data_IF_726385516541
#
_entry.id   IF_726385516541
#
_cell.length_a   1.000
_cell.length_b   1.000
_cell.length_c   1.000
_cell.angle_alpha   90.00
_cell.angle_beta   90.00
_cell.angle_gamma   90.00
#
_symmetry.space_group_name_H-M   'P 1'
#
loop_
_entity.id
_entity.type
_entity.pdbx_description
1 polymer ?
#
# COMPACT_ATOMS: atom_id res chain seq x y z
N UNK A 1 -64.27 29.23 11.41
CA UNK A 1 -64.30 28.60 9.55
C UNK A 1 -63.06 28.78 9.15
N UNK A 2 -62.62 30.59 9.07
CA UNK A 2 -61.21 30.67 8.40
C UNK A 2 -60.16 30.06 8.65
N UNK A 3 -59.99 30.18 9.51
CA UNK A 3 -58.32 29.18 10.41
C UNK A 3 -58.20 28.18 10.06
N UNK A 4 -59.94 27.31 9.80
CA UNK A 4 -59.52 25.93 9.26
C UNK A 4 -59.04 25.63 7.84
N UNK A 5 -59.31 26.75 7.23
CA UNK A 5 -59.38 26.54 5.36
C UNK A 5 -57.77 27.15 5.38
N UNK A 6 -57.61 27.95 6.37
CA UNK A 6 -55.70 28.86 6.25
C UNK A 6 -54.48 27.57 6.65
N UNK A 7 -54.94 26.41 7.62
CA UNK A 7 -54.03 25.33 7.74
C UNK A 7 -54.07 24.30 6.56
N UNK A 8 -55.22 23.65 6.39
CA UNK A 8 -55.13 23.11 5.16
C UNK A 8 -54.62 23.40 3.57
N UNK A 9 -54.70 25.04 3.37
CA UNK A 9 -53.78 25.57 2.10
C UNK A 9 -52.55 25.38 2.65
N UNK A 10 -51.91 25.99 4.19
CA UNK A 10 -50.15 25.95 4.44
C UNK A 10 -50.26 24.38 3.98
N UNK A 11 -50.79 23.22 4.79
CA UNK A 11 -50.17 22.02 4.18
C UNK A 11 -50.60 21.37 3.16
N UNK A 12 -51.60 21.51 2.05
CA UNK A 12 -51.50 21.31 0.73
C UNK A 12 -49.64 22.32 0.12
N UNK A 13 -50.02 23.24 0.38
CA UNK A 13 -48.21 24.06 -0.05
C UNK A 13 -47.12 23.45 0.53
N UNK A 14 -47.00 23.08 1.46
CA UNK A 14 -46.10 22.34 2.39
C UNK A 14 -45.64 20.32 1.31
N UNK A 15 -46.74 20.10 1.30
CA UNK A 15 -47.43 18.47 0.72
C UNK A 15 -46.40 18.70 -1.26
N UNK A 16 -46.97 19.75 -2.09
CA UNK A 16 -46.47 20.34 -3.00
C UNK A 16 -44.99 20.90 -2.82
N UNK A 17 -45.07 21.26 -1.77
CA UNK A 17 -43.15 21.84 -1.85
C UNK A 17 -42.41 20.62 -1.52
N UNK A 18 -42.46 19.49 -1.10
CA UNK A 18 -41.68 18.37 -0.83
C UNK A 18 -41.83 17.52 -1.88
N UNK A 19 -43.22 17.44 -2.86
CA UNK A 19 -42.75 16.50 -3.66
C UNK A 19 -42.56 17.32 -4.74
N UNK A 20 -42.25 18.52 -5.29
CA UNK A 20 -41.16 19.41 -6.00
C UNK A 20 -40.04 19.09 -5.66
N UNK A 21 -39.66 19.45 -4.88
CA UNK A 21 -37.81 19.06 -4.08
C UNK A 21 -37.65 17.27 -4.45
N UNK A 22 -38.40 16.46 -4.23
CA UNK A 22 -38.45 15.17 -4.18
C UNK A 22 -38.35 15.15 -5.93
N UNK A 23 -39.28 15.31 -6.83
CA UNK A 23 -38.67 15.34 -8.07
C UNK A 23 -38.03 16.17 -8.80
N UNK A 24 -37.05 17.37 -8.13
CA UNK A 24 -35.76 17.79 -8.62
C UNK A 24 -34.92 16.96 -7.85
N UNK A 25 -34.81 16.59 -7.14
CA UNK A 25 -33.90 15.33 -6.19
C UNK A 25 -33.66 14.26 -7.17
N UNK A 26 -34.71 13.66 -7.56
CA UNK A 26 -35.18 12.39 -8.36
C UNK A 26 -34.97 12.46 -9.83
N UNK A 27 -35.19 13.88 -10.26
CA UNK A 27 -34.24 14.36 -11.78
C UNK A 27 -33.01 14.39 -12.20
N UNK A 28 -32.52 14.94 -11.07
CA UNK A 28 -31.00 15.21 -10.53
C UNK A 28 -30.32 13.73 -10.73
N UNK A 29 -31.47 12.44 -9.70
CA UNK A 29 -30.59 11.46 -9.22
C UNK A 29 -30.26 10.60 -11.07
N UNK A 30 -31.56 10.88 -11.18
CA UNK A 30 -31.57 9.85 -12.98
C UNK A 30 -30.58 10.58 -14.03
N UNK A 31 -30.70 12.14 -13.69
CA UNK A 31 -29.68 12.78 -14.39
C UNK A 31 -28.16 11.93 -14.47
N UNK A 32 -27.58 12.26 -13.19
CA UNK A 32 -26.17 11.85 -12.98
C UNK A 32 -26.26 10.20 -12.29
N UNK A 33 -27.21 9.06 -12.38
CA UNK A 33 -26.91 7.84 -12.13
C UNK A 33 -25.77 7.27 -12.46
N UNK A 34 -25.15 6.95 -13.75
CA UNK A 34 -23.98 6.40 -14.06
C UNK A 34 -22.84 7.18 -13.44
N UNK A 35 -23.05 8.05 -12.79
CA UNK A 35 -22.10 8.66 -12.05
C UNK A 35 -21.73 8.68 -10.82
N UNK A 36 -23.06 8.25 -9.86
CA UNK A 36 -22.97 8.32 -8.68
C UNK A 36 -21.74 7.18 -8.27
N UNK A 37 -21.92 6.16 -8.67
CA UNK A 37 -20.93 4.91 -8.51
C UNK A 37 -19.32 5.33 -8.29
N UNK A 38 -18.59 6.37 -9.31
CA UNK A 38 -17.19 6.74 -9.58
C UNK A 38 -17.17 8.13 -8.37
N UNK A 39 -18.11 8.81 -8.59
CA UNK A 39 -18.15 9.98 -7.38
C UNK A 39 -17.68 9.17 -5.88
N UNK A 40 -18.95 8.41 -5.52
CA UNK A 40 -19.06 7.57 -4.08
C UNK A 40 -17.62 6.68 -3.84
N UNK A 41 -16.87 5.96 -5.06
CA UNK A 41 -16.08 5.17 -5.06
C UNK A 41 -14.80 6.29 -4.64
N UNK A 42 -14.60 7.43 -5.37
CA UNK A 42 -13.33 8.33 -5.39
C UNK A 42 -13.50 9.19 -4.33
N UNK A 43 -14.87 9.59 -3.84
CA UNK A 43 -14.95 10.17 -2.18
C UNK A 43 -14.51 9.09 -1.31
N UNK A 44 -15.00 8.17 -1.07
CA UNK A 44 -14.09 7.25 -0.22
C UNK A 44 -12.86 6.92 -0.31
N UNK A 45 -12.33 6.54 -1.68
CA UNK A 45 -10.88 6.52 -1.39
C UNK A 45 -10.12 7.69 -1.31
N UNK A 46 -10.36 8.94 -1.15
CA UNK A 46 -9.96 10.56 -1.01
C UNK A 46 -10.08 10.75 0.41
N UNK A 47 -11.01 10.44 1.23
CA UNK A 47 -11.51 9.97 2.71
C UNK A 47 -10.74 9.22 3.28
N UNK A 48 -10.12 8.18 2.80
CA UNK A 48 -9.61 7.20 3.08
C UNK A 48 -7.96 7.75 3.20
N UNK A 49 -7.87 7.89 2.11
CA UNK A 49 -5.93 8.68 1.82
C UNK A 49 -5.85 9.80 2.59
N UNK A 50 -6.95 10.18 3.13
CA UNK A 50 -7.18 11.30 4.51
C UNK A 50 -6.91 10.71 5.96
N UNK A 51 -7.30 9.84 6.12
CA UNK A 51 -7.36 9.32 7.10
C UNK A 51 -6.66 8.32 7.81
N UNK A 52 -6.12 7.59 6.53
CA UNK A 52 -5.26 6.57 6.83
C UNK A 52 -3.71 7.01 6.39
N UNK A 53 -3.21 7.61 7.62
CA UNK A 53 -1.88 8.35 8.05
C UNK A 53 -1.08 7.69 7.86
N UNK A 54 -0.86 6.19 9.10
CA UNK A 54 0.15 5.75 9.95
C UNK A 54 -0.54 4.08 9.32
N UNK A 55 0.29 3.42 8.85
CA UNK A 55 0.29 1.94 9.22
C UNK A 55 0.20 1.00 10.50
N UNK A 56 1.17 1.78 11.09
CA UNK A 56 1.18 1.08 12.78
C UNK A 56 0.01 1.56 13.57
N UNK A 57 -1.18 2.49 13.13
CA UNK A 57 -2.16 2.17 14.09
C UNK A 57 -2.82 0.97 14.26
N UNK A 58 -2.63 0.74 15.64
CA UNK A 58 -3.54 -0.08 15.98
C UNK A 58 -5.19 -0.55 15.26
N UNK A 59 -5.82 0.25 15.77
CA UNK A 59 -6.94 0.81 15.79
C UNK A 59 -6.95 0.56 14.03
N UNK A 60 -6.60 1.10 13.14
CA UNK A 60 -6.91 1.18 11.53
C UNK A 60 -6.45 -0.34 11.12
N UNK A 61 -5.68 -0.90 11.73
CA UNK A 61 -5.31 -2.53 11.72
C UNK A 61 -6.25 -3.21 12.10
N UNK A 62 -7.08 -3.30 13.24
CA UNK A 62 -8.29 -3.83 14.16
C UNK A 62 -9.73 -3.61 12.94
N UNK A 63 -9.72 -2.46 12.89
CA UNK A 63 -11.37 -2.40 11.32
C UNK A 63 -10.45 -3.06 10.00
N UNK A 64 -9.11 -3.28 9.70
CA UNK A 64 -9.06 -4.04 8.71
C UNK A 64 -9.40 -5.41 8.74
N UNK A 65 -8.66 -5.94 10.23
CA UNK A 65 -8.68 -7.22 10.80
C UNK A 65 -10.14 -8.09 10.69
N UNK A 66 -11.01 -6.87 11.25
CA UNK A 66 -12.76 -6.78 11.39
C UNK A 66 -13.34 -6.85 10.14
N UNK A 67 -12.66 -6.50 9.09
CA UNK A 67 -13.30 -6.32 7.89
C UNK A 67 -12.68 -8.07 6.85
N UNK A 68 -11.44 -8.37 7.22
CA UNK A 68 -11.22 -9.84 6.98
C UNK A 68 -12.04 -10.86 7.82
N UNK A 69 -12.11 -10.77 8.82
CA UNK A 69 -12.97 -11.56 9.61
C UNK A 69 -14.14 -11.70 9.12
N UNK A 70 -15.16 -10.42 8.86
CA UNK A 70 -16.41 -10.59 8.70
C UNK A 70 -16.77 -10.81 6.96
N UNK A 71 -16.01 -10.67 6.09
CA UNK A 71 -15.83 -11.04 4.79
C UNK A 71 -15.33 -12.74 4.60
N UNK A 72 -14.75 -13.37 5.64
CA UNK A 72 -14.11 -14.95 5.28
C UNK A 72 -15.86 -15.23 5.94
N UNK A 73 -16.24 -14.67 7.18
CA UNK A 73 -17.53 -15.27 8.11
C UNK A 73 -18.98 -15.45 6.39
N UNK A 74 -18.81 -14.42 5.90
CA UNK A 74 -20.17 -13.89 4.47
C UNK A 74 -19.70 -15.25 3.90
N UNK A 75 -18.12 -15.50 2.79
CA UNK A 75 -17.92 -16.00 2.23
C UNK A 75 -18.05 -17.58 2.43
N UNK A 76 -18.12 -18.27 3.63
CA UNK A 76 -18.35 -19.29 4.47
C UNK A 76 -19.49 -19.34 4.36
N UNK A 77 -20.99 -18.74 4.78
CA UNK A 77 -22.14 -18.46 4.68
C UNK A 77 -22.71 -18.55 3.59
N UNK A 78 -22.07 -18.31 1.90
CA UNK A 78 -22.44 -18.10 0.98
C UNK A 78 -22.43 -18.90 0.32
N UNK A 79 -21.09 -19.75 0.71
CA UNK A 79 -20.86 -21.00 -0.01
C UNK A 79 -21.50 -22.03 0.78
N UNK A 80 -22.44 -21.96 1.77
CA UNK A 80 -23.10 -23.29 2.32
C UNK A 80 -23.91 -22.62 2.45
N UNK A 81 -24.92 -21.47 1.48
CA UNK A 81 -26.07 -21.66 1.28
C UNK A 81 -26.23 -22.27 -0.45
N UNK A 82 -25.17 -21.83 -0.70
CA UNK A 82 -25.23 -22.17 -2.41
C UNK A 82 -24.89 -23.84 -2.84
N UNK A 83 -24.18 -24.32 -1.28
CA UNK A 83 -24.33 -25.99 -1.88
C UNK A 83 -25.03 -26.63 -0.46
N UNK A 84 -26.49 -25.73 -0.54
CA UNK A 84 -27.62 -26.10 0.41
C UNK A 84 -27.55 -26.88 1.32
N UNK A 85 -26.44 -26.67 2.60
CA UNK A 85 -26.20 -27.12 3.75
C UNK A 85 -27.57 -26.28 4.76
N UNK A 86 -27.70 -24.63 4.25
CA UNK A 86 -27.98 -24.16 5.23
C UNK A 86 -29.67 -23.91 5.20
N UNK A 87 -30.59 -24.66 6.00
CA UNK A 87 -32.08 -24.36 5.78
C UNK A 87 -32.65 -22.89 6.71
N UNK A 88 -31.90 -22.50 7.65
CA UNK A 88 -32.50 -21.90 8.54
C UNK A 88 -32.87 -20.01 7.54
N UNK A 89 -34.26 -19.99 7.78
CA UNK A 89 -35.11 -19.24 7.18
C UNK A 89 -34.60 -17.48 7.06
N UNK A 90 -34.26 -17.15 8.37
CA UNK A 90 -33.37 -15.85 8.45
C UNK A 90 -32.17 -15.40 7.65
N UNK A 91 -30.97 -16.73 7.74
CA UNK A 91 -29.87 -16.63 6.84
C UNK A 91 -30.79 -16.28 5.52
N UNK A 92 -31.67 -16.92 5.03
CA UNK A 92 -31.55 -17.16 3.59
C UNK A 92 -32.76 -15.47 2.97
N UNK A 93 -33.25 -15.43 4.12
CA UNK A 93 -33.86 -14.01 3.35
C UNK A 93 -33.19 -12.57 3.54
N UNK A 94 -31.96 -12.75 3.65
CA UNK A 94 -30.62 -11.69 3.44
C UNK A 94 -29.24 -12.14 3.19
N UNK A 95 -29.90 -13.49 2.23
CA UNK A 95 -28.86 -13.67 1.36
C UNK A 95 -28.59 -12.66 0.11
N UNK A 96 -29.80 -12.15 -0.46
CA UNK A 96 -29.79 -11.07 -1.48
C UNK A 96 -28.48 -10.11 -1.18
N UNK A 97 -28.81 -9.30 0.23
CA UNK A 97 -27.31 -7.98 0.98
C UNK A 97 -26.01 -8.94 1.32
N UNK A 98 -25.89 -9.95 1.03
CA UNK A 98 -24.28 -10.37 1.53
C UNK A 98 -23.07 -9.77 0.54
N UNK A 99 -23.79 -10.40 -1.10
CA UNK A 99 -22.65 -9.51 -2.00
C UNK A 99 -22.44 -7.95 -1.55
N UNK A 100 -23.42 -7.47 -1.34
CA UNK A 100 -23.59 -5.66 -0.97
C UNK A 100 -22.68 -5.38 0.28
N UNK A 101 -23.00 -6.14 1.21
CA UNK A 101 -21.62 -6.04 2.66
C UNK A 101 -20.52 -6.64 2.12
N UNK A 102 -20.29 -7.88 1.19
CA UNK A 102 -18.92 -8.25 1.30
C UNK A 102 -17.88 -6.88 0.24
N UNK A 103 -18.92 -6.62 -1.18
CA UNK A 103 -18.28 -5.66 -1.78
C UNK A 103 -17.59 -4.43 -0.97
N UNK A 104 -18.57 -3.94 -0.02
CA UNK A 104 -18.12 -2.92 1.12
C UNK A 104 -16.34 -3.07 1.65
N UNK A 105 -16.81 -4.12 1.93
CA UNK A 105 -15.68 -5.09 3.34
C UNK A 105 -14.41 -4.81 2.06
N UNK A 106 -14.47 -5.56 1.28
CA UNK A 106 -13.28 -5.95 0.50
C UNK A 106 -13.00 -4.27 -0.46
N UNK A 107 -14.17 -4.06 -0.64
CA UNK A 107 -13.73 -2.14 -1.26
C UNK A 107 -12.97 -1.41 0.25
N UNK A 108 -13.35 -1.29 1.32
CA UNK A 108 -12.10 -0.83 2.02
C UNK A 108 -10.83 -1.36 2.17
N UNK A 109 -11.06 -2.24 2.72
CA UNK A 109 -9.89 -3.54 2.50
C UNK A 109 -8.57 -2.84 1.06
N UNK A 110 -8.91 -3.43 0.03
CA UNK A 110 -8.03 -2.82 -0.82
C UNK A 110 -8.01 -1.04 -1.26
N UNK A 111 -9.12 0.01 -0.54
CA UNK A 111 -8.84 1.14 -0.85
C UNK A 111 -7.27 1.55 -0.06
N UNK A 112 -7.49 0.96 1.55
CA UNK A 112 -6.54 0.60 2.83
C UNK A 112 -5.23 0.04 1.93
N UNK A 113 -5.19 -0.81 1.61
CA UNK A 113 -3.79 -1.14 0.77
C UNK A 113 -3.70 -0.69 -0.08
N UNK A 114 -4.13 0.26 -1.38
CA UNK A 114 -3.44 1.40 -1.68
C UNK A 114 -2.75 2.26 -1.44
N UNK A 115 -3.22 2.83 -0.32
CA UNK A 115 -2.33 4.04 -0.05
C UNK A 115 -1.55 3.10 1.25
N UNK A 116 -1.23 2.39 1.56
CA UNK A 116 -0.48 1.36 2.43
C UNK A 116 1.29 1.60 1.54
N UNK A 117 0.45 0.53 0.76
CA UNK A 117 1.43 0.06 -0.31
C UNK A 117 2.22 1.40 -1.38
N UNK A 118 1.08 2.26 -1.84
CA UNK A 118 1.66 3.41 -2.76
C UNK A 118 2.82 4.16 -1.72
N UNK A 119 2.45 4.56 -0.51
CA UNK A 119 3.50 5.18 0.71
C UNK A 119 4.54 4.26 0.70
N UNK A 120 4.57 2.82 0.52
CA UNK A 120 6.46 2.38 0.54
C UNK A 120 6.96 1.99 -0.83
N UNK A 121 6.27 2.14 -1.91
CA UNK A 121 6.62 2.09 -3.75
C UNK A 121 7.40 3.32 -4.36
N UNK A 122 8.59 3.21 -3.63
CA UNK A 122 9.49 3.87 -4.39
C UNK A 122 10.44 3.53 -5.65
N UNK A 123 9.78 3.04 -6.51
CA UNK A 123 10.25 2.45 -7.98
C UNK A 123 9.61 1.99 -8.65
N UNK A 124 9.31 2.49 -9.92
CA UNK A 124 8.75 1.89 -10.91
C UNK A 124 7.93 0.58 -10.97
N UNK A 125 8.86 -0.41 -10.50
CA UNK A 125 8.88 -2.23 -10.61
C UNK A 125 7.63 -2.33 -9.41
N UNK A 126 7.65 -1.58 -8.60
CA UNK A 126 6.36 -1.81 -7.37
C UNK A 126 5.45 -1.08 -7.45
N UNK A 127 5.13 -0.29 -8.11
CA UNK A 127 4.18 0.73 -8.84
C UNK A 127 3.05 -0.65 -9.33
N UNK A 128 3.81 -1.33 -9.85
CA UNK A 128 2.84 -2.98 -10.48
C UNK A 128 1.96 -2.95 -9.50
N UNK A 129 2.86 -3.68 -8.45
CA UNK A 129 1.47 -4.00 -7.51
C UNK A 129 0.67 -3.78 -6.93
N UNK A 130 1.10 -2.29 -6.91
CA UNK A 130 0.08 -1.13 -6.54
C UNK A 130 -0.72 -0.98 -7.47
N UNK A 131 -1.12 -0.85 -9.10
CA UNK A 131 -2.13 -1.26 -9.98
C UNK A 131 -2.81 -2.25 -9.80
N UNK A 132 -2.27 -3.43 -9.78
CA UNK A 132 -3.07 -4.46 -9.49
C UNK A 132 -3.73 -4.41 -8.14
N UNK A 133 -3.36 -3.92 -7.07
CA UNK A 133 -4.43 -3.50 -5.90
C UNK A 133 -5.49 -2.29 -6.81
N UNK A 134 -4.54 -1.10 -7.44
CA UNK A 134 -5.77 -0.30 -7.33
C UNK A 134 -7.06 -0.74 -8.23
N UNK A 135 -6.31 -2.00 -9.61
CA UNK A 135 -7.23 -2.12 -10.28
C UNK A 135 -7.82 -3.43 -9.65
N UNK A 136 -7.66 -4.41 -8.65
CA UNK A 136 -8.47 -5.02 -7.99
C UNK A 136 -9.69 -3.62 -7.10
N UNK A 137 -9.50 -2.58 -6.59
CA UNK A 137 -10.54 -1.78 -6.25
C UNK A 137 -11.50 -1.61 -7.32
N UNK A 138 -11.24 -1.35 -8.00
CA UNK A 138 -11.99 -0.57 -9.26
C UNK A 138 -12.79 -1.63 -9.80
N UNK A 139 -12.25 -2.90 -10.35
CA UNK A 139 -13.28 -4.16 -10.61
C UNK A 139 -14.06 -4.39 -9.31
N UNK A 140 -13.71 -4.30 -7.99
CA UNK A 140 -14.87 -4.86 -6.66
C UNK A 140 -16.02 -3.86 -7.42
N UNK A 141 -16.14 -2.54 -7.48
CA UNK A 141 -17.01 -1.99 -7.76
C UNK A 141 -17.85 -2.34 -9.00
N UNK A 142 -17.45 -3.07 -9.89
CA UNK A 142 -18.06 -3.61 -11.07
C UNK A 142 -18.58 -4.64 -10.92
N UNK A 143 -17.98 -5.46 -10.45
CA UNK A 143 -18.35 -7.03 -10.31
C UNK A 143 -19.37 -7.85 -9.23
N UNK A 144 -20.12 -6.79 -9.46
CA UNK A 144 -21.87 -7.17 -8.36
C UNK A 144 -22.22 -9.12 -8.78
N UNK A 145 -22.04 -9.30 -9.87
CA UNK A 145 -22.52 -10.57 -10.58
C UNK A 145 -21.66 -11.83 -9.93
N UNK A 146 -19.93 -11.52 -9.95
CA UNK A 146 -19.30 -12.46 -9.54
C UNK A 146 -18.93 -12.71 -8.19
N UNK A 147 -19.40 -11.66 -7.31
CA UNK A 147 -19.38 -11.92 -5.76
C UNK A 147 -20.39 -12.87 -5.39
N UNK A 148 -20.98 -14.18 -6.35
CA UNK A 148 -21.84 -15.09 -6.20
C UNK A 148 -20.83 -16.18 -6.21
N UNK A 149 -19.67 -15.98 -7.43
CA UNK A 149 -18.99 -17.49 -7.53
C UNK A 149 -18.32 -17.50 -5.99
N UNK A 150 -18.10 -18.88 -5.95
CA UNK A 150 -17.44 -19.24 -4.55
C UNK A 150 -15.44 -19.23 -5.20
N UNK A 151 -15.38 -20.19 -6.58
CA UNK A 151 -13.94 -20.17 -6.49
C UNK A 151 -13.44 -18.30 -6.86
N UNK A 152 -14.39 -17.30 -7.30
CA UNK A 152 -14.13 -15.90 -7.03
C UNK A 152 -13.51 -15.38 -5.98
N UNK A 153 -14.80 -15.64 -4.95
CA UNK A 153 -14.36 -14.87 -3.53
C UNK A 153 -13.66 -15.73 -2.98
N UNK A 154 -13.09 -16.89 -2.46
CA UNK A 154 -12.32 -17.42 -2.18
C UNK A 154 -10.87 -16.82 -2.31
N UNK A 155 -10.38 -17.25 -3.79
CA UNK A 155 -9.50 -16.73 -4.41
C UNK A 155 -8.76 -15.07 -3.81
N UNK A 156 -10.25 -14.09 -4.66
CA UNK A 156 -10.00 -12.69 -3.24
C UNK A 156 -9.62 -12.90 -2.21
N UNK A 157 -10.78 -13.43 -1.42
CA UNK A 157 -10.25 -13.36 0.02
C UNK A 157 -8.44 -13.97 0.33
N UNK A 158 -8.47 -14.97 -0.34
CA UNK A 158 -6.80 -15.41 -0.38
C UNK A 158 -5.88 -14.41 -0.23
N UNK A 159 -6.26 -13.40 -1.27
CA UNK A 159 -5.11 -12.18 -2.22
C UNK A 159 -4.97 -10.98 -0.72
N UNK A 160 -6.29 -11.00 -0.70
CA UNK A 160 -6.63 -9.67 0.59
C UNK A 160 -6.08 -9.81 1.47
N UNK A 161 -5.84 -11.67 2.09
CA UNK A 161 -5.85 -11.95 3.52
C UNK A 161 -4.00 -11.82 3.36
N UNK A 162 -3.50 -12.42 2.27
CA UNK A 162 -1.77 -12.69 1.87
C UNK A 162 -1.04 -11.05 2.22
N UNK A 163 -2.14 -10.10 0.90
CA UNK A 163 -2.04 -8.89 1.30
C UNK A 163 -1.44 -8.27 2.53
N UNK A 164 -2.79 -8.20 3.17
CA UNK A 164 -2.58 -7.54 4.71
C UNK A 164 -1.43 -8.10 5.49
N UNK A 165 -1.69 -9.28 5.47
CA UNK A 165 -0.51 -10.24 6.41
C UNK A 165 1.05 -9.77 6.10
N UNK A 166 1.31 -9.90 5.18
CA UNK A 166 2.56 -9.15 4.75
C UNK A 166 3.21 -7.89 5.31
N UNK A 167 2.26 -7.04 6.09
CA UNK A 167 2.62 -5.53 6.50
C UNK A 167 2.39 -5.95 7.84
N UNK A 168 0.83 -6.79 8.12
CA UNK A 168 0.47 -6.96 9.53
C UNK A 168 1.77 -7.79 10.53
N UNK A 169 1.88 -8.93 9.67
CA UNK A 169 2.55 -9.63 10.75
C UNK A 169 4.14 -9.00 11.15
N UNK A 170 4.96 -8.59 9.86
CA UNK A 170 5.83 -7.69 10.71
C UNK A 170 5.91 -6.28 11.26
N UNK A 171 4.36 -5.32 11.13
CA UNK A 171 4.31 -4.89 12.51
C UNK A 171 4.25 -5.05 13.68
N UNK A 172 3.19 -6.45 13.90
CA UNK A 172 2.95 -7.20 15.36
C UNK A 172 4.53 -7.69 15.81
N UNK A 173 5.43 -8.29 14.77
CA UNK A 173 6.79 -8.77 15.15
C UNK A 173 7.90 -8.10 15.32
N UNK A 174 7.87 -6.67 14.57
CA UNK A 174 8.90 -5.44 15.13
C UNK A 174 9.61 -5.78 13.89
N UNK A 175 9.65 -7.26 13.30
CA UNK A 175 10.82 -7.46 12.01
C UNK A 175 10.08 -7.54 10.78
N UNK A 176 11.34 -6.90 10.42
CA UNK A 176 11.08 -7.21 8.30
C UNK A 176 12.34 -8.30 8.21
N UNK A 177 11.77 -9.49 7.59
CA UNK A 177 12.67 -10.53 6.91
C UNK A 177 11.59 -11.68 6.11
N UNK A 178 12.30 -12.37 5.46
CA UNK A 178 11.50 -13.34 4.31
C UNK A 178 10.76 -14.19 4.73
N UNK A 179 11.40 -14.81 6.23
CA UNK A 179 10.44 -15.37 7.00
C UNK A 179 9.17 -15.04 7.86
N UNK A 180 8.54 -13.57 7.55
CA UNK A 180 7.42 -13.21 7.83
C UNK A 180 6.82 -13.33 6.84
N UNK A 181 7.24 -12.91 5.41
CA UNK A 181 6.35 -13.13 4.43
C UNK A 181 6.01 -14.60 4.00
N UNK A 182 6.37 -15.23 4.16
CA UNK A 182 6.29 -16.99 4.34
C UNK A 182 5.53 -17.38 5.42
N UNK A 183 5.28 -16.37 6.70
CA UNK A 183 4.51 -17.31 7.76
C UNK A 183 3.25 -16.18 7.25
N UNK A 184 3.32 -15.42 6.39
CA UNK A 184 2.38 -14.28 6.18
C UNK A 184 1.34 -15.34 4.84
N UNK A 185 2.26 -15.89 4.23
CA UNK A 185 1.10 -16.55 3.10
C UNK A 185 0.96 -17.80 3.87
N UNK A 186 1.66 -18.76 4.59
CA UNK A 186 1.04 -20.16 5.41
C UNK A 186 -0.31 -19.42 5.95
N UNK A 187 0.05 -18.57 6.83
CA UNK A 187 -1.40 -18.11 7.55
C UNK A 187 -2.51 -17.37 6.92
N UNK A 188 -2.52 -16.90 5.48
CA UNK A 188 -3.54 -16.74 4.88
C UNK A 188 -3.92 -18.01 4.21
N UNK A 189 -2.92 -18.74 3.64
CA UNK A 189 -3.62 -20.24 3.38
C UNK A 189 -4.17 -21.21 4.09
N UNK A 190 -4.05 -21.22 5.43
CA UNK A 190 -4.76 -22.32 6.09
C UNK A 190 -6.26 -21.50 6.87
N UNK A 191 -6.16 -19.62 6.89
CA UNK A 191 -7.50 -19.16 6.69
C UNK A 191 -8.50 -19.32 5.63
N UNK A 192 -8.18 -19.37 4.56
CA UNK A 192 -8.11 -19.51 3.34
C UNK A 192 -9.17 -21.41 3.27
N UNK A 193 -8.25 -21.85 3.82
CA UNK A 193 -8.36 -23.45 4.00
C UNK A 193 -9.84 -23.82 4.87
N UNK A 194 -9.42 -23.10 5.46
CA UNK A 194 -11.13 -23.41 6.60
C UNK A 194 -12.21 -23.24 6.13
N UNK A 195 -12.42 -21.82 5.47
CA UNK A 195 -13.55 -21.35 4.77
C UNK A 195 -13.62 -22.55 3.69
N UNK A 196 -12.87 -23.07 2.62
CA UNK A 196 -12.62 -24.27 1.94
C UNK A 196 -13.51 -25.36 2.28
N UNK A 197 -12.68 -26.01 3.35
CA UNK A 197 -13.18 -27.34 3.74
C UNK A 197 -14.40 -26.52 4.63
N UNK A 198 -14.71 -25.85 5.21
CA UNK A 198 -16.10 -25.45 5.55
C UNK A 198 -17.34 -25.36 5.21
N UNK A 199 -16.73 -25.19 3.29
CA UNK A 199 -17.98 -25.42 2.61
C UNK A 199 -18.06 -26.61 1.85
N UNK A 200 -17.01 -27.07 1.77
CA UNK A 200 -17.23 -28.46 0.91
C UNK A 200 -16.76 -29.85 1.95
N UNK A 201 -16.96 -29.62 3.11
CA UNK A 201 -16.06 -30.88 3.69
C UNK A 201 -18.01 -31.63 3.93
N UNK A 202 -19.21 -31.48 3.51
CA UNK A 202 -20.10 -32.34 3.05
C UNK A 202 -20.28 -32.96 2.25
N UNK A 203 -20.06 -31.85 1.00
CA UNK A 203 -20.36 -32.50 -0.04
C UNK A 203 -18.59 -33.30 -0.71
N UNK A 204 -18.18 -33.01 -0.08
CA UNK A 204 -16.64 -33.40 -0.77
C UNK A 204 -16.84 -35.04 -0.96
N UNK A 205 -17.04 -36.11 -0.84
CA UNK A 205 -17.57 -37.14 -1.38
C UNK A 205 -18.32 -37.08 -2.32
N UNK A 206 -19.06 -36.37 -2.47
CA UNK A 206 -20.16 -36.31 -3.93
C UNK A 206 -19.30 -35.65 -5.12
N UNK A 207 -18.89 -34.40 -4.90
CA UNK A 207 -17.79 -33.71 -6.22
C UNK A 207 -16.54 -33.02 -5.68
N UNK A 208 -15.41 -33.54 -5.54
CA UNK A 208 -14.31 -33.57 -5.47
C UNK A 208 -13.83 -32.71 -6.08
N UNK A 209 -13.92 -32.50 -7.61
CA UNK A 209 -13.56 -31.89 -8.60
C UNK A 209 -14.10 -30.17 -8.44
N UNK A 210 -14.54 -29.77 -7.38
CA UNK A 210 -15.80 -28.56 -6.48
C UNK A 210 -14.49 -27.72 -5.79
N UNK A 211 -13.99 -28.50 -4.57
CA UNK A 211 -12.92 -28.30 -4.51
C UNK A 211 -11.51 -27.72 -4.87
N UNK A 212 -11.45 -28.94 -5.62
CA UNK A 212 -10.11 -28.99 -6.76
C UNK A 212 -9.84 -27.35 -7.33
N UNK A 213 -11.00 -27.36 -8.20
CA UNK A 213 -11.52 -25.87 -8.98
C UNK A 213 -11.35 -24.91 -8.13
N UNK A 214 -11.97 -25.03 -6.56
CA UNK A 214 -11.43 -23.27 -5.72
C UNK A 214 -9.82 -23.33 -5.30
N UNK A 215 -9.31 -24.32 -5.08
CA UNK A 215 -8.44 -24.11 -4.44
C UNK A 215 -6.77 -24.10 -5.57
N UNK A 216 -7.29 -24.41 -7.03
CA UNK A 216 -6.62 -24.31 -7.74
C UNK A 216 -6.08 -22.80 -8.12
N UNK A 217 -6.66 -21.85 -8.22
CA UNK A 217 -6.60 -20.42 -8.33
C UNK A 217 -6.09 -19.66 -7.13
N UNK A 218 -6.47 -20.48 -5.80
CA UNK A 218 -5.67 -19.82 -4.27
C UNK A 218 -3.88 -20.18 -4.61
N UNK A 219 -3.88 -21.38 -5.52
CA UNK A 219 -1.99 -21.87 -5.28
C UNK A 219 -1.77 -20.98 -6.33
N UNK A 220 -2.51 -20.71 -7.53
CA UNK A 220 -1.54 -20.05 -9.03
C UNK A 220 -1.46 -18.58 -8.04
N UNK A 221 -2.03 -18.09 -7.16
CA UNK A 221 -2.20 -16.56 -6.54
C UNK A 221 -1.20 -16.52 -5.35
N UNK A 222 -1.22 -17.77 -4.60
CA UNK A 222 0.31 -17.98 -3.91
C UNK A 222 1.61 -17.84 -4.78
N UNK A 223 1.76 -18.17 -5.86
CA UNK A 223 2.68 -18.72 -7.18
C UNK A 223 3.05 -17.30 -7.37
N UNK A 224 2.19 -16.72 -7.59
CA UNK A 224 2.37 -15.26 -8.07
C UNK A 224 3.18 -14.25 -6.79
N UNK A 225 2.11 -13.74 -6.01
CA UNK A 225 2.73 -13.57 -4.72
C UNK A 225 4.39 -13.69 -4.35
N UNK A 226 4.52 -15.27 -4.28
CA UNK A 226 6.33 -15.37 -4.28
C UNK A 226 6.96 -14.79 -5.30
N UNK A 227 6.90 -14.75 -6.68
CA UNK A 227 7.08 -14.35 -7.55
C UNK A 227 7.47 -12.70 -7.63
N UNK A 228 6.18 -12.24 -7.03
CA UNK A 228 6.13 -11.00 -7.16
C UNK A 228 6.97 -10.14 -6.17
N UNK A 229 7.20 -11.32 -4.70
CA UNK A 229 8.16 -10.86 -3.88
C UNK A 229 9.62 -11.31 -3.78
N UNK A 230 10.26 -11.98 -4.64
CA UNK A 230 11.24 -12.40 -4.87
C UNK A 230 11.98 -11.21 -6.04
N UNK A 231 10.90 -10.92 -6.89
CA UNK A 231 11.03 -9.88 -8.07
C UNK A 231 11.23 -8.10 -7.25
N UNK A 232 11.12 -8.41 -6.23
CA UNK A 232 10.84 -7.31 -5.63
C UNK A 232 9.71 -5.84 -6.46
N UNK A 233 8.83 -6.97 -6.66
CA UNK A 233 7.31 -5.73 -7.28
C UNK A 233 6.97 -5.71 -6.22
N UNK A 234 6.40 -6.17 -5.24
CA UNK A 234 5.94 -6.20 -3.86
C UNK A 234 6.97 -5.18 -2.76
N UNK A 235 6.36 -3.67 -2.85
CA UNK A 235 7.08 -2.80 -1.73
C UNK A 235 7.53 -3.50 -0.51
N UNK A 236 8.45 -3.48 0.36
CA UNK A 236 8.83 -3.71 1.66
C UNK A 236 7.81 -2.53 2.92
N UNK A 237 6.79 -3.28 2.26
CA UNK A 237 5.64 -2.66 3.60
C UNK A 237 5.96 -3.15 4.82
N UNK A 238 6.01 -2.31 5.94
CA UNK A 238 5.48 -1.15 6.30
C UNK A 238 6.61 -0.07 5.94
N UNK A 239 7.88 -0.41 5.53
CA UNK A 239 9.06 0.54 5.25
C UNK A 239 9.08 1.55 3.76
N UNK A 240 9.19 2.65 4.40
CA UNK A 240 9.48 3.68 3.13
C UNK A 240 10.56 4.73 2.89
N UNK A 241 11.13 4.93 1.90
CA UNK A 241 12.23 5.96 1.84
C UNK A 241 11.38 7.32 2.10
N UNK A 242 11.60 7.81 3.14
CA UNK A 242 10.75 9.65 2.93
C UNK A 242 11.46 10.50 2.76
N UNK A 243 12.94 10.22 2.22
CA UNK A 243 14.19 11.50 1.82
C UNK A 243 15.35 10.51 1.23
N UNK A 244 15.90 10.98 0.07
CA UNK A 244 17.52 10.30 -0.10
C UNK A 244 17.88 11.16 -0.52
N UNK A 245 19.53 11.83 -0.02
CA UNK A 245 20.28 12.53 -1.09
C UNK A 245 22.04 12.31 -0.93
N UNK A 246 22.42 13.01 -1.47
CA UNK A 246 24.06 13.09 -1.58
C UNK A 246 24.35 14.42 -1.21
N UNK A 247 25.66 14.47 0.18
CA UNK A 247 26.08 15.45 0.66
C UNK A 247 27.43 15.51 0.97
N UNK A 248 28.15 16.63 1.02
CA UNK A 248 29.54 16.85 1.33
C UNK A 248 29.88 16.64 2.80
N UNK A 249 28.61 16.69 3.61
CA UNK A 249 28.55 17.10 5.00
C UNK A 249 27.48 16.38 6.12
N UNK A 250 27.63 15.44 6.60
CA UNK A 250 26.78 14.99 7.65
C UNK A 250 26.98 15.05 8.92
N UNK A 251 26.61 15.96 9.75
CA UNK A 251 26.87 16.05 10.84
C UNK A 251 25.44 16.05 12.20
N UNK A 252 25.37 15.20 12.55
CA UNK A 252 24.62 14.32 14.08
C UNK A 252 24.80 15.24 14.86
N UNK A 253 23.70 16.75 15.10
CA UNK A 253 23.43 16.85 16.59
C UNK A 253 22.37 17.01 17.04
N UNK A 254 22.63 16.25 18.56
CA UNK A 254 21.61 15.55 19.09
C UNK A 254 20.42 14.67 18.39
N UNK A 255 19.30 15.15 17.86
CA UNK A 255 18.03 14.59 17.08
C UNK A 255 17.80 14.96 16.04
N UNK A 256 18.95 15.95 15.25
CA UNK A 256 18.76 16.56 14.74
C UNK A 256 19.78 16.05 14.07
N UNK A 257 20.01 16.39 12.01
CA UNK A 257 20.48 15.87 11.03
C UNK A 257 21.14 17.17 10.20
N UNK A 258 22.50 18.09 10.31
CA UNK A 258 22.85 18.81 9.46
C UNK A 258 23.52 18.32 8.25
N UNK A 259 23.00 18.64 7.03
CA UNK A 259 23.05 18.00 6.04
C UNK A 259 23.73 19.23 4.84
N UNK A 260 24.99 19.48 4.65
CA UNK A 260 25.59 20.50 4.03
C UNK A 260 25.59 19.88 2.38
N UNK A 261 25.01 20.61 1.43
CA UNK A 261 25.26 20.96 0.10
C UNK A 261 24.98 22.23 -0.18
N UNK A 262 25.60 21.75 -2.08
CA UNK A 262 26.09 23.34 -2.61
C UNK A 262 24.75 23.60 -3.79
N UNK A 263 24.11 24.80 -3.81
CA UNK A 263 23.10 25.44 -4.66
C UNK A 263 24.20 26.34 -5.78
N UNK A 264 24.21 25.73 -6.83
CA UNK A 264 25.15 26.31 -8.12
C UNK A 264 24.04 27.89 -8.68
N UNK A 265 22.76 27.72 -8.43
CA UNK A 265 21.86 28.70 -8.79
C UNK A 265 20.86 28.96 -8.14
N UNK A 266 20.65 30.27 -8.04
CA UNK A 266 19.86 30.94 -7.00
C UNK A 266 18.02 30.20 -7.42
N UNK A 267 17.73 30.22 -8.27
CA UNK A 267 16.09 29.84 -8.74
C UNK A 267 16.02 28.20 -8.53
N UNK A 268 16.67 27.31 -8.42
CA UNK A 268 16.88 25.71 -7.70
C UNK A 268 16.25 25.66 -6.28
N UNK A 269 15.29 26.84 -5.91
CA UNK A 269 14.53 26.15 -4.35
C UNK A 269 13.85 25.18 -4.28
N UNK A 270 13.90 23.80 -5.12
CA UNK A 270 13.21 22.86 -4.80
C UNK A 270 14.35 21.35 -4.88
N UNK A 271 15.41 22.13 -5.12
CA UNK A 271 16.89 20.94 -5.26
C UNK A 271 17.06 20.78 -3.26
N UNK A 272 17.25 19.81 -2.95
CA UNK A 272 17.49 19.45 -1.48
C UNK A 272 18.42 18.19 -1.39
N UNK A 273 19.08 18.19 -2.37
CA UNK A 273 20.53 17.06 -2.41
C UNK A 273 21.41 17.63 -3.89
N UNK A 274 22.70 16.99 -3.97
CA UNK A 274 23.66 17.60 -4.74
C UNK A 274 23.53 16.42 -6.05
N UNK A 275 22.92 16.72 -6.75
CA UNK A 275 22.70 16.02 -8.19
C UNK A 275 23.95 15.95 -9.14
N UNK A 276 24.98 17.15 -9.19
CA UNK A 276 26.25 17.01 -9.76
C UNK A 276 26.66 17.30 -8.56
N UNK A 277 27.48 16.40 -8.19
CA UNK A 277 28.25 16.85 -6.86
C UNK A 277 29.81 16.60 -7.74
N UNK A 278 30.52 17.93 -7.18
CA UNK A 278 32.09 18.43 -7.51
C UNK A 278 32.99 18.38 -6.18
N UNK A 279 33.40 17.15 -6.70
CA UNK A 279 34.65 16.61 -5.96
C UNK A 279 35.70 17.13 -6.15
N UNK A 280 36.41 17.96 -4.93
CA UNK A 280 38.19 17.60 -4.90
C UNK A 280 39.06 16.84 -3.75
N UNK A 281 40.30 16.67 -4.16
CA UNK A 281 40.74 15.45 -3.58
C UNK A 281 40.44 15.95 -2.06
N UNK A 282 40.07 14.66 -1.63
CA UNK A 282 40.23 15.04 -0.15
C UNK A 282 38.83 14.60 0.31
N UNK A 283 37.73 15.25 -0.33
CA UNK A 283 36.36 15.25 -0.03
C UNK A 283 35.96 14.07 0.26
N UNK A 284 34.97 13.79 1.09
CA UNK A 284 34.07 12.84 1.48
C UNK A 284 32.37 12.83 0.97
N UNK A 285 32.08 11.34 0.58
CA UNK A 285 30.50 12.09 -0.35
C UNK A 285 29.72 10.87 0.65
N UNK A 286 28.94 11.63 1.43
CA UNK A 286 27.80 11.31 2.16
C UNK A 286 26.58 10.75 1.73
N UNK A 287 25.89 9.43 1.67
CA UNK A 287 24.53 9.18 1.42
C UNK A 287 24.04 8.98 2.78
N UNK A 288 22.90 10.10 2.40
CA UNK A 288 21.79 9.86 4.10
C UNK A 288 20.52 9.34 3.41
N UNK A 289 19.81 8.87 4.07
CA UNK A 289 18.80 8.67 3.60
C UNK A 289 17.72 8.48 5.07
N UNK A 290 16.52 8.94 4.75
CA UNK A 290 15.67 8.90 6.00
C UNK A 290 14.19 8.37 5.77
N UNK A 291 14.58 6.67 6.90
CA UNK A 291 13.46 5.58 6.37
C UNK A 291 12.18 5.73 7.44
N UNK A 292 11.08 5.63 6.68
CA UNK A 292 10.03 5.32 7.87
C UNK A 292 10.10 4.08 8.26
N UNK A 293 9.61 3.85 9.59
CA UNK A 293 9.41 2.06 9.97
C UNK A 293 8.43 2.49 11.36
N UNK A 294 7.69 1.66 11.55
CA UNK A 294 6.24 1.61 12.51
C UNK A 294 7.07 1.58 13.93
N UNK A 295 6.25 1.96 14.82
CA UNK A 295 7.13 1.70 16.56
C UNK A 295 7.36 0.60 16.65
N UNK A 296 8.75 0.12 17.41
CA UNK A 296 9.52 -0.30 17.68
C UNK A 296 9.98 -1.18 16.70
N UNK A 297 9.55 -1.59 15.22
CA UNK A 297 10.66 -1.96 14.67
C UNK A 297 11.76 -1.81 14.29
N UNK A 298 12.87 -2.80 14.16
CA UNK A 298 14.25 -2.59 14.02
C UNK A 298 14.23 -3.39 12.37
N UNK A 299 14.92 -2.85 11.81
CA UNK A 299 15.55 -3.18 10.39
C UNK A 299 17.01 -2.40 10.46
N UNK A 300 17.54 -3.58 9.47
CA UNK A 300 18.69 -3.27 8.88
C UNK A 300 18.54 -2.60 7.18
N UNK A 301 19.20 -1.27 7.02
CA UNK A 301 19.25 -0.62 5.96
C UNK A 301 20.50 -0.68 5.29
N UNK A 302 20.68 -1.02 4.06
CA UNK A 302 21.89 -1.01 3.10
C UNK A 302 21.72 -0.05 2.41
N UNK A 303 23.04 0.60 2.24
CA UNK A 303 23.43 1.76 0.92
C UNK A 303 24.37 0.63 0.01
N UNK A 304 23.43 0.48 -1.05
CA UNK A 304 24.23 -0.26 -2.12
C UNK A 304 24.72 0.61 -3.20
N UNK A 305 26.11 1.47 -3.54
CA UNK A 305 26.67 2.35 -4.33
C UNK A 305 27.45 1.47 -5.32
N UNK A 306 26.84 2.03 -6.27
CA UNK A 306 26.80 1.79 -7.75
C UNK A 306 27.82 2.38 -8.81
N UNK A 307 28.46 2.22 -9.28
CA UNK A 307 29.14 3.04 -10.61
C UNK A 307 28.68 2.81 -12.13
N UNK A 308 28.21 3.30 -12.71
CA UNK A 308 27.92 2.74 -14.52
C UNK A 308 29.37 2.76 -14.99
N UNK A 309 29.21 1.43 -15.54
CA UNK A 309 30.50 1.34 -16.39
C UNK A 309 29.87 1.62 -18.09
N UNK A 310 30.29 2.45 -18.63
CA UNK A 310 29.47 2.17 -19.97
C UNK A 310 29.58 1.43 -20.88
N UNK A 311 31.44 0.57 -20.75
CA UNK A 311 31.40 -0.52 -21.81
C UNK A 311 30.34 -1.52 -21.47
N UNK A 312 29.58 -2.22 -20.50
CA UNK A 312 28.58 -2.98 -19.99
C UNK A 312 27.16 -2.37 -20.18
N UNK A 313 26.93 -1.47 -20.14
CA UNK A 313 25.60 -0.97 -20.13
C UNK A 313 25.05 -0.93 -19.07
N UNK A 314 26.00 -1.28 -17.88
CA UNK A 314 25.40 -1.56 -16.27
C UNK A 314 25.74 -0.85 -15.43
N UNK A 315 24.55 -0.85 -14.31
CA UNK A 315 25.59 -0.23 -12.88
C UNK A 315 26.32 -1.52 -11.90
N UNK A 316 27.78 -1.28 -11.93
CA UNK A 316 28.53 -2.26 -11.37
C UNK A 316 28.55 -2.24 -9.38
N UNK A 317 28.56 -2.64 -8.93
CA UNK A 317 28.36 -2.52 -7.41
C UNK A 317 29.70 -2.77 -7.19
N UNK A 318 30.00 -1.48 -6.22
CA UNK A 318 31.20 -1.27 -5.80
C UNK A 318 31.52 -1.32 -3.93
N UNK A 319 30.45 -1.14 -3.37
CA UNK A 319 30.31 -1.55 -1.51
C UNK A 319 28.57 -1.33 -1.54
N UNK A 320 28.67 -2.50 -0.60
CA UNK A 320 27.74 -2.53 0.24
C UNK A 320 27.51 -2.53 1.93
N UNK A 321 27.50 -1.02 1.93
CA UNK A 321 27.33 -0.37 3.61
C UNK A 321 25.90 -0.47 4.11
N UNK A 322 26.23 -0.67 5.56
CA UNK A 322 25.04 -1.04 6.32
C UNK A 322 24.89 0.12 7.62
N UNK A 323 23.23 0.35 7.82
CA UNK A 323 23.25 0.68 9.54
C UNK A 323 22.19 0.32 9.94
N UNK A 324 21.64 0.47 10.99
CA UNK A 324 20.50 -0.26 11.97
C UNK A 324 19.75 1.23 12.69
N UNK A 325 18.15 0.68 12.34
CA UNK A 325 17.33 1.38 12.18
C UNK A 325 16.34 1.09 13.69
N UNK A 326 15.59 2.12 14.26
CA UNK A 326 14.44 1.51 14.94
C UNK A 326 13.39 2.78 14.91
N UNK A 327 12.53 2.03 15.04
CA UNK A 327 11.59 2.52 14.34
C UNK A 327 10.51 3.80 15.41
N UNK A 328 9.43 4.36 15.11
CA UNK A 328 8.85 5.53 15.78
C UNK A 328 8.45 6.78 15.90
N UNK A 329 9.67 7.06 14.70
CA UNK A 329 9.65 8.70 14.52
C UNK A 329 8.52 8.99 12.97
N UNK A 330 8.04 10.27 12.89
CA UNK A 330 7.38 10.32 11.57
C UNK A 330 8.03 10.87 10.66
N UNK A 331 9.05 11.43 10.57
CA UNK A 331 10.50 11.69 9.82
C UNK A 331 10.57 10.58 9.16
N UNK A 332 10.93 9.20 9.84
CA UNK A 332 11.61 8.09 9.63
C UNK A 332 13.15 7.94 10.22
N UNK A 333 13.09 7.01 10.48
CA UNK A 333 14.76 6.74 10.90
C UNK A 333 16.01 7.28 10.13
N UNK A 334 16.87 8.66 10.41
CA UNK A 334 18.19 8.98 9.79
C UNK A 334 19.37 8.07 9.61
N UNK A 335 19.50 7.79 8.39
CA UNK A 335 21.00 7.14 8.96
C UNK A 335 22.04 7.89 7.36
N UNK A 336 23.12 7.41 7.16
CA UNK A 336 24.27 8.17 6.37
C UNK A 336 25.32 6.64 6.18
N UNK A 337 25.69 6.93 5.00
CA UNK A 337 26.68 6.10 4.88
C UNK A 337 28.04 7.01 3.68
N UNK A 338 29.39 6.69 3.67
CA UNK A 338 30.25 7.75 3.03
C UNK A 338 31.56 6.49 2.36
N UNK A 339 31.34 7.23 1.12
CA UNK A 339 32.91 7.27 0.55
C UNK A 339 33.70 8.10 0.47
N UNK A 340 35.00 7.20 1.19
CA UNK A 340 36.53 8.77 0.31
C UNK A 340 36.95 8.19 -0.71
N UNK A 341 37.59 8.88 -1.84
CA UNK A 341 38.20 8.47 -2.78
C UNK A 341 37.62 8.16 -4.28
N UNK A 342 36.26 8.53 -4.38
CA UNK A 342 35.26 7.99 -5.29
C UNK A 342 36.20 8.77 -6.56
N UNK A 343 35.91 7.40 -7.87
CA UNK A 343 35.77 8.15 -9.45
C UNK A 343 35.22 9.21 -9.35
N UNK A 344 35.41 9.79 -10.68
CA UNK A 344 33.93 10.30 -11.73
C UNK A 344 33.33 9.39 -12.41
N UNK A 345 32.54 9.91 -12.59
CA UNK A 345 31.52 9.10 -13.48
C UNK A 345 29.58 9.19 -12.79
N UNK A 346 28.98 8.70 -13.33
CA UNK A 346 27.15 8.43 -12.79
C UNK A 346 27.30 7.46 -12.17
N UNK A 347 27.08 7.74 -10.92
CA UNK A 347 26.75 6.84 -9.65
C UNK A 347 25.15 6.77 -9.05
N UNK A 348 25.07 5.99 -8.64
CA UNK A 348 23.52 5.24 -7.53
C UNK A 348 23.81 4.60 -6.46
N UNK A 349 22.94 5.07 -5.41
CA UNK A 349 22.80 4.49 -4.19
C UNK A 349 21.39 3.97 -4.41
N UNK A 350 21.13 2.60 -4.27
CA UNK A 350 20.01 1.48 -3.90
C UNK A 350 20.05 1.74 -2.36
N UNK A 351 18.83 2.42 -1.85
CA UNK A 351 18.57 2.07 -0.31
C UNK A 351 17.71 0.56 -0.27
N UNK A 352 17.79 0.29 0.84
CA UNK A 352 18.04 -1.68 0.40
C UNK A 352 17.76 -2.25 1.53
N UNK A 353 16.63 -3.23 1.91
CA UNK A 353 16.20 -3.64 3.27
C UNK A 353 17.33 -4.92 3.25
N UNK A 354 17.79 -5.82 4.56
CA UNK A 354 18.58 -6.89 4.34
C UNK A 354 17.72 -7.94 3.52
N UNK A 355 17.10 -8.26 3.49
CA UNK A 355 16.39 -9.03 2.10
C UNK A 355 16.40 -8.57 0.95
N UNK A 356 17.10 -7.33 0.46
CA UNK A 356 17.10 -7.37 -0.68
C UNK A 356 16.23 -6.52 -2.05
N UNK A 357 15.30 -6.18 -1.00
CA UNK A 357 13.81 -5.32 -1.16
C UNK A 357 14.82 -3.80 -1.12
N UNK A 358 14.05 -3.46 -2.19
CA UNK A 358 15.25 -1.59 -2.58
C UNK A 358 13.50 -0.91 -2.41
N UNK A 359 13.82 -0.17 -1.00
CA UNK A 359 12.83 1.15 -0.63
C UNK A 359 13.44 2.65 -1.49
N UNK A 360 14.33 2.49 -2.36
CA UNK A 360 14.81 3.85 -3.09
C UNK A 360 15.63 3.93 -3.65
N UNK A 361 16.07 4.36 -4.69
CA UNK A 361 17.36 4.96 -5.58
C UNK A 361 17.59 6.27 -5.79
N UNK A 362 19.07 6.86 -4.96
CA UNK A 362 19.66 7.92 -4.72
C UNK A 362 20.45 8.24 -6.33
N UNK A 363 20.55 8.81 -7.20
CA UNK A 363 21.36 9.12 -8.62
C UNK A 363 22.08 10.42 -8.14
N UNK A 364 23.09 9.91 -8.52
CA UNK A 364 23.85 11.22 -8.87
C UNK A 364 25.25 11.50 -9.65
N UNK A 365 25.85 12.55 -10.21
CA UNK A 365 26.91 12.48 -11.10
C UNK A 365 28.17 13.13 -10.32
N UNK A 366 29.34 12.40 -10.22
CA UNK A 366 30.57 13.29 -9.77
C UNK A 366 31.31 13.32 -10.88
N UNK A 367 31.66 14.93 -10.77
CA UNK A 367 32.48 15.55 -11.53
C UNK A 367 34.00 15.63 -10.82
N UNK A 368 35.14 16.56 -11.14
CA UNK A 368 36.01 16.91 -10.45
C UNK A 368 35.84 18.37 -10.22
N UNK A 369 35.79 18.60 -9.29
CA UNK A 369 35.89 20.27 -8.95
C UNK A 369 36.61 21.41 -9.82
N UNK A 370 36.42 22.47 -10.49
CA UNK A 370 36.89 23.66 -10.95
C UNK A 370 37.41 24.48 -10.01
N UNK A 371 37.00 24.29 -8.39
CA UNK A 371 37.31 25.94 -7.58
C UNK A 371 36.60 26.70 -7.54
N UNK A 372 35.08 26.68 -8.22
CA UNK A 372 34.14 27.26 -7.11
C UNK A 372 32.79 26.37 -6.67
N UNK A 373 32.81 26.17 -5.57
CA UNK A 373 31.48 25.06 -5.82
C UNK A 373 30.10 25.83 -5.32
N UNK A 374 29.99 27.04 -5.57
CA UNK A 374 28.89 27.71 -5.51
C UNK A 374 28.32 27.88 -3.45
N UNK A 375 27.10 28.41 -3.79
CA UNK A 375 26.40 28.42 -2.16
C UNK A 375 26.19 27.53 -1.33
N UNK A 376 26.79 27.31 -0.12
CA UNK A 376 26.74 26.46 0.47
C UNK A 376 25.53 26.93 1.47
N UNK A 377 24.77 25.60 1.57
CA UNK A 377 23.44 25.68 2.64
C UNK A 377 23.71 24.29 3.38
N UNK A 378 22.77 24.39 4.21
CA UNK A 378 22.85 23.57 5.61
C UNK A 378 20.99 22.96 5.42
N UNK A 379 21.22 22.10 5.50
CA UNK A 379 19.37 21.43 5.41
C UNK A 379 19.60 20.95 6.93
N UNK A 380 18.82 21.34 7.96
CA UNK A 380 17.84 20.60 9.06
C UNK A 380 17.32 19.50 8.87
N UNK A 381 17.54 18.50 9.14
CA UNK A 381 16.36 16.93 9.40
C UNK A 381 16.41 16.54 10.58
#
# INVERSE_FOLDING_TARGET
>A
MQIFYRRQTMLQKLQTRVTRARSIILAFYRKYERFFPIIFFLGGFLYDSLTLTRIDRLWDNLILLGYIFLAGLLILLIGLIQTGQVRRRRLLQYAKWYPNILQFLLGGLFSAYVIFYFKSAAINRSLIFVALLFSLLVLNEFLHHKLQNIVFLCTVYFFAVFAFLTFFIPVVSHQMSQAMFYSSGAIAFVATALIVTGIYRHIFRQYPKRMLNTTSPILAIFGIMIYLYATNWIPPVPLALKAGGIYHHVHKQGKSYHLKFYRRHRYQFWVRSDKNFQYMPGDTVFCFASVFAPFEMQATIYHRWQLYDPKKDEYITTDYLHYRISGGRKGGYRGYTYKRHIQPGHWRVDVETATGQVLGRIGFTLQQGSGNRGQELTLQR
#
